data_IF_427985439556
#
_entry.id   IF_427985439556
#
_cell.length_a   1.000
_cell.length_b   1.000
_cell.length_c   1.000
_cell.angle_alpha   90.00
_cell.angle_beta   90.00
_cell.angle_gamma   90.00
#
_symmetry.space_group_name_H-M   'P 1'
#
loop_
_entity.id
_entity.type
_entity.pdbx_description
1 polymer ?
#
# COMPACT_ATOMS: atom_id res chain seq x y z
N UNK A 1 7.39 7.08 -40.60
CA UNK A 1 8.52 7.41 -39.78
C UNK A 1 8.09 8.10 -38.62
N UNK A 2 7.79 7.24 -37.49
CA UNK A 2 7.37 6.48 -36.23
C UNK A 2 6.64 7.98 -35.23
N UNK A 3 6.00 8.11 -34.72
CA UNK A 3 5.64 8.10 -33.50
C UNK A 3 4.27 8.21 -32.68
N UNK A 4 3.89 8.10 -31.97
CA UNK A 4 2.38 7.59 -31.28
C UNK A 4 2.19 6.14 -30.46
N UNK A 5 3.59 5.83 -30.06
CA UNK A 5 2.91 4.66 -28.86
C UNK A 5 3.25 5.10 -27.46
N UNK A 6 2.19 6.07 -26.91
CA UNK A 6 1.95 6.42 -25.49
C UNK A 6 1.18 5.56 -24.95
N UNK A 7 1.03 4.37 -24.97
CA UNK A 7 0.64 3.26 -24.27
C UNK A 7 0.62 3.59 -22.94
N UNK A 8 0.11 4.68 -21.95
CA UNK A 8 0.30 4.98 -21.04
C UNK A 8 -0.36 4.67 -19.90
N UNK A 9 0.61 3.49 -19.89
CA UNK A 9 0.43 2.25 -18.70
C UNK A 9 0.68 2.80 -17.06
N UNK A 10 0.09 1.95 -16.11
CA UNK A 10 0.51 2.57 -14.70
C UNK A 10 2.31 2.96 -14.34
N UNK A 11 2.13 4.17 -13.62
CA UNK A 11 3.77 4.27 -13.65
C UNK A 11 4.26 3.12 -12.47
N UNK A 12 4.22 1.88 -12.75
CA UNK A 12 4.39 1.03 -12.42
C UNK A 12 5.95 0.55 -12.55
N UNK A 13 7.05 1.26 -11.03
CA UNK A 13 7.93 0.59 -10.70
C UNK A 13 8.46 -1.12 -11.08
N UNK A 14 9.30 -1.48 -11.52
CA UNK A 14 10.25 -2.35 -11.22
C UNK A 14 10.58 -2.20 -9.61
N UNK A 15 10.72 -4.17 -9.14
CA UNK A 15 11.30 -4.25 -7.56
C UNK A 15 12.29 -3.75 -7.23
N UNK A 16 13.12 -3.93 -8.47
CA UNK A 16 15.01 -3.25 -8.07
C UNK A 16 14.73 -1.35 -7.89
N UNK A 17 13.98 -0.91 -8.66
CA UNK A 17 13.49 0.79 -8.59
C UNK A 17 12.84 0.93 -7.56
N UNK A 18 11.92 0.65 -7.22
CA UNK A 18 10.74 0.45 -6.14
C UNK A 18 11.50 0.69 -4.80
N UNK A 19 12.39 -0.52 -4.89
CA UNK A 19 13.57 -0.79 -3.60
C UNK A 19 14.51 0.83 -3.48
N UNK A 20 15.07 1.10 -4.58
CA UNK A 20 15.82 2.52 -4.65
C UNK A 20 15.18 3.73 -4.51
N UNK A 21 13.93 4.06 -4.78
CA UNK A 21 13.59 4.79 -4.71
C UNK A 21 12.63 5.12 -3.37
N UNK A 22 12.62 3.58 -2.91
CA UNK A 22 11.66 4.59 -1.19
C UNK A 22 13.22 4.31 -0.44
N UNK A 23 14.17 4.03 -0.58
CA UNK A 23 15.37 4.32 0.21
C UNK A 23 15.76 5.91 -0.19
N UNK A 24 15.53 6.03 -1.21
CA UNK A 24 15.87 7.92 -1.59
C UNK A 24 14.81 8.38 -0.91
N UNK A 25 13.01 8.38 -0.78
CA UNK A 25 12.66 8.87 -0.02
C UNK A 25 12.61 8.87 1.19
N UNK A 26 12.89 7.78 2.10
CA UNK A 26 13.22 7.80 3.34
C UNK A 26 14.65 8.74 3.59
N UNK A 27 16.08 8.45 3.14
CA UNK A 27 16.83 9.53 3.57
C UNK A 27 16.40 10.91 3.12
N UNK A 28 15.19 11.44 2.09
CA UNK A 28 14.42 12.92 1.73
C UNK A 28 13.90 13.03 3.00
N UNK A 29 13.50 12.71 3.66
CA UNK A 29 12.25 12.35 4.72
C UNK A 29 12.96 12.81 5.89
N UNK A 30 13.86 11.78 6.05
CA UNK A 30 15.15 12.11 7.26
C UNK A 30 15.57 13.59 7.08
N UNK A 31 15.99 14.17 6.07
CA UNK A 31 16.62 15.20 6.31
C UNK A 31 15.33 16.36 6.58
N UNK A 32 14.07 15.94 6.23
CA UNK A 32 13.35 17.09 6.10
C UNK A 32 12.51 17.07 7.42
N UNK A 33 12.63 15.72 7.93
CA UNK A 33 11.43 15.33 9.38
C UNK A 33 10.23 15.21 8.94
N UNK A 34 9.90 14.66 7.49
CA UNK A 34 8.46 14.67 6.85
C UNK A 34 8.15 13.15 7.06
N UNK A 35 7.14 12.89 7.22
CA UNK A 35 6.64 10.93 7.34
C UNK A 35 6.43 10.60 5.97
N UNK A 36 6.80 9.46 5.56
CA UNK A 36 6.86 8.40 4.71
C UNK A 36 6.05 7.43 4.61
N UNK A 37 4.93 6.90 4.56
CA UNK A 37 4.15 5.47 4.82
C UNK A 37 4.37 4.48 3.47
N UNK A 38 4.63 3.09 3.77
CA UNK A 38 5.21 2.37 2.55
C UNK A 38 3.16 1.60 3.14
N UNK A 39 2.94 1.36 1.85
CA UNK A 39 1.78 0.34 1.87
C UNK A 39 1.97 -0.84 1.55
N UNK A 40 2.12 -2.09 1.99
CA UNK A 40 1.93 -3.29 1.28
C UNK A 40 0.78 -3.83 0.98
N UNK A 41 0.75 -3.92 -0.46
CA UNK A 41 -0.77 -4.47 -1.43
C UNK A 41 -0.41 -5.98 -1.85
N UNK A 42 -0.90 -6.91 -1.25
CA UNK A 42 -1.11 -8.32 -2.06
C UNK A 42 -1.79 -9.11 -2.21
N UNK A 43 -2.18 -8.89 -3.70
CA UNK A 43 -3.83 -9.38 -4.49
C UNK A 43 -3.06 -11.11 -4.99
N UNK A 44 -4.51 -11.44 -5.02
CA UNK A 44 -4.15 -13.06 -5.56
C UNK A 44 -5.51 -13.39 -6.10
N UNK A 45 -6.31 -14.05 -6.94
CA UNK A 45 -7.52 -14.44 -7.59
C UNK A 45 -7.58 -15.71 -6.37
N UNK A 46 -8.98 -15.93 -6.57
CA UNK A 46 -10.01 -17.14 -5.46
C UNK A 46 -9.91 -18.00 -6.97
N UNK A 47 -9.27 -19.13 -6.08
CA UNK A 47 -8.29 -20.54 -7.05
C UNK A 47 -9.76 -21.08 -7.94
N UNK A 48 -9.33 -21.22 -9.32
CA UNK A 48 -9.99 -21.42 -10.26
C UNK A 48 -9.17 -20.98 -11.39
N UNK A 49 -8.60 -19.87 -11.18
CA UNK A 49 -7.71 -19.35 -12.41
C UNK A 49 -6.13 -19.80 -12.01
N UNK A 50 -5.38 -20.61 -11.19
CA UNK A 50 -4.34 -20.97 -10.63
C UNK A 50 -2.97 -20.82 -11.90
N UNK A 51 -2.78 -19.61 -12.00
CA UNK A 51 -1.34 -19.36 -13.12
C UNK A 51 -0.64 -17.79 -12.63
N UNK A 52 0.50 -18.27 -12.43
CA UNK A 52 1.32 -16.53 -12.52
C UNK A 52 0.71 -15.74 -13.10
N UNK A 53 0.25 -15.98 -14.17
CA UNK A 53 -0.48 -14.79 -15.22
C UNK A 53 -2.01 -14.52 -14.73
N UNK A 54 -2.48 -14.71 -13.96
CA UNK A 54 -3.97 -14.48 -13.97
C UNK A 54 -3.49 -13.65 -12.34
N UNK A 55 -3.14 -14.16 -11.61
CA UNK A 55 -2.00 -13.01 -10.46
C UNK A 55 -1.59 -11.96 -10.82
N UNK A 56 -0.90 -12.21 -11.58
CA UNK A 56 0.06 -10.66 -12.72
C UNK A 56 -1.05 -9.76 -13.14
N UNK A 57 -1.89 -10.49 -13.79
CA UNK A 57 -3.54 -9.52 -14.35
C UNK A 57 -4.38 -9.12 -13.46
N UNK A 58 -4.39 -9.83 -12.15
CA UNK A 58 -4.92 -8.92 -10.95
C UNK A 58 -4.13 -7.76 -10.20
N UNK A 59 -2.88 -8.06 -10.56
CA UNK A 59 -1.95 -7.18 -10.39
C UNK A 59 -1.58 -5.85 -10.90
N UNK A 60 -1.82 -6.00 -12.19
CA UNK A 60 -1.60 -4.62 -13.27
C UNK A 60 -3.18 -3.77 -12.92
N UNK A 61 -4.68 -4.48 -13.02
CA UNK A 61 -5.83 -4.45 -12.75
C UNK A 61 -5.67 -3.44 -11.09
N UNK A 62 -5.32 -3.87 -10.20
CA UNK A 62 -5.21 -2.98 -9.09
C UNK A 62 -4.14 -1.60 -9.17
N UNK A 63 -3.26 -2.10 -10.23
CA UNK A 63 -1.93 -0.82 -9.96
C UNK A 63 -2.53 0.17 -10.89
N UNK A 64 -3.34 -0.12 -11.76
CA UNK A 64 -4.02 1.24 -12.78
C UNK A 64 -5.07 2.02 -11.95
N UNK A 65 -5.42 1.16 -10.72
CA UNK A 65 -6.70 1.62 -10.27
C UNK A 65 -5.60 2.59 -8.75
N UNK A 66 -4.59 2.21 -8.70
CA UNK A 66 -3.63 2.59 -7.33
C UNK A 66 -2.85 4.00 -8.21
N UNK A 67 -2.70 4.16 -9.47
CA UNK A 67 -1.94 4.80 -9.89
C UNK A 67 -2.75 6.01 -10.70
N UNK A 68 -4.57 5.71 -10.90
CA UNK A 68 -5.19 6.88 -10.84
C UNK A 68 -5.78 7.94 -9.11
N UNK A 69 -5.04 7.05 -8.00
CA UNK A 69 -5.76 7.20 -6.82
C UNK A 69 -4.46 8.23 -6.22
N UNK A 70 -3.48 8.11 -6.33
CA UNK A 70 -2.16 8.32 -5.60
C UNK A 70 -2.07 9.62 -6.46
N UNK A 71 -0.83 10.43 -5.94
CA UNK A 71 -0.48 11.56 -6.30
C UNK A 71 0.67 11.78 -7.20
N UNK A 72 1.52 13.00 -7.95
CA UNK A 72 2.17 12.29 -8.63
C UNK A 72 3.44 12.09 -7.75
N UNK A 73 3.53 12.51 -6.60
CA UNK A 73 4.68 12.35 -5.41
C UNK A 73 4.70 10.91 -4.83
N UNK A 74 4.15 10.18 -4.82
CA UNK A 74 3.69 9.15 -4.48
C UNK A 74 4.21 8.41 -5.59
N UNK A 75 4.80 6.55 -5.18
CA UNK A 75 5.50 6.34 -5.88
C UNK A 75 4.15 4.52 -5.50
N UNK A 76 4.42 3.76 -6.87
CA UNK A 76 4.03 2.40 -6.73
C UNK A 76 4.85 1.66 -7.68
N UNK A 77 5.02 0.49 -7.11
CA UNK A 77 6.12 -0.53 -8.00
C UNK A 77 5.64 -2.02 -7.02
N UNK A 78 6.61 -2.78 -7.50
CA UNK A 78 6.58 -4.42 -7.33
C UNK A 78 7.32 -4.16 -5.78
N UNK A 79 6.01 -4.50 -4.77
CA UNK A 79 7.36 -4.82 -3.29
C UNK A 79 7.91 -6.55 -3.22
N UNK A 80 7.14 -7.18 -4.05
CA UNK A 80 7.17 -8.34 -3.62
C UNK A 80 6.82 -9.71 -5.66
N UNK A 81 6.91 -11.03 -5.54
CA UNK A 81 6.55 -11.32 -6.66
C UNK A 81 4.86 -11.41 -7.01
N UNK A 82 4.15 -10.83 -5.44
CA UNK A 82 2.67 -11.49 -5.60
C UNK A 82 2.42 -9.86 -4.67
N UNK A 83 2.81 -8.89 -4.58
CA UNK A 83 2.63 -7.88 -3.73
C UNK A 83 3.34 -6.40 -4.86
N UNK A 84 2.07 -5.57 -4.56
CA UNK A 84 2.77 -3.91 -4.84
C UNK A 84 2.84 -3.24 -3.95
N UNK A 85 3.89 -2.22 -3.59
CA UNK A 85 4.44 -0.94 -2.89
C UNK A 85 3.90 0.15 -3.29
N UNK A 86 2.99 0.57 -2.24
CA UNK A 86 3.15 2.17 -2.30
C UNK A 86 3.60 2.75 -1.40
N UNK A 87 4.84 4.11 -2.04
CA UNK A 87 5.03 4.84 -1.27
C UNK A 87 4.15 6.27 -0.84
N UNK A 88 4.03 6.49 0.34
CA UNK A 88 2.79 8.00 0.62
C UNK A 88 4.01 8.71 1.39
N UNK A 89 4.13 9.78 0.04
CA UNK A 89 5.27 11.26 0.74
C UNK A 89 4.46 11.93 1.67
N UNK A 90 5.03 12.40 2.60
CA UNK A 90 4.03 13.40 3.59
C UNK A 90 2.77 13.11 4.23
N UNK A 91 2.97 11.54 4.91
CA UNK A 91 1.94 11.02 4.97
C UNK A 91 2.38 9.85 6.32
N UNK A 92 1.66 10.24 7.12
CA UNK A 92 1.91 9.14 8.52
C UNK A 92 0.91 8.19 8.04
N UNK A 93 0.47 7.58 9.46
CA UNK A 93 -0.11 6.35 9.44
C UNK A 93 -1.91 6.96 9.16
N UNK A 94 -2.20 7.94 9.81
CA UNK A 94 -3.64 8.39 10.02
C UNK A 94 -3.50 9.36 8.40
N UNK A 95 -3.08 9.81 7.63
CA UNK A 95 -3.12 10.36 6.24
C UNK A 95 -3.28 9.10 5.34
N UNK A 96 -2.10 7.50 5.91
CA UNK A 96 -2.55 6.81 4.63
C UNK A 96 -3.53 6.04 4.70
N UNK A 97 -4.38 5.84 5.84
CA UNK A 97 -5.74 5.34 6.41
C UNK A 97 -6.66 6.11 5.40
N UNK A 98 -6.91 7.32 4.97
CA UNK A 98 -7.32 8.18 4.22
C UNK A 98 -7.12 7.89 2.81
N UNK A 99 -5.98 7.43 2.50
CA UNK A 99 -5.74 6.93 0.90
C UNK A 99 -5.74 5.86 0.74
N UNK A 100 -5.91 4.83 1.13
CA UNK A 100 -6.58 3.52 1.41
C UNK A 100 -7.96 3.24 1.33
N UNK A 101 -8.79 4.31 2.38
CA UNK A 101 -10.37 3.94 2.21
C UNK A 101 -10.31 4.82 0.77
N UNK A 102 -9.96 5.80 0.01
CA UNK A 102 -10.49 5.65 -0.95
C UNK A 102 -10.02 4.72 -2.26
N UNK A 103 -9.13 4.62 -1.93
CA UNK A 103 -8.69 3.10 -2.64
C UNK A 103 -9.27 1.80 -2.91
N UNK A 104 -9.23 1.50 -1.53
CA UNK A 104 -10.35 0.16 -1.88
C UNK A 104 -11.84 0.99 -1.83
N UNK A 105 -11.84 1.86 -1.94
CA UNK A 105 -13.39 2.13 -2.55
C UNK A 105 -13.80 2.12 -3.94
N UNK A 106 -12.34 2.88 -4.74
CA UNK A 106 -12.50 2.60 -6.59
C UNK A 106 -11.94 1.55 -6.33
N UNK A 107 -11.62 0.64 -5.98
CA UNK A 107 -11.48 -1.19 -6.40
C UNK A 107 -12.67 -1.55 -6.26
N UNK A 108 -13.24 -1.37 -5.17
CA UNK A 108 -14.70 -1.91 -5.02
C UNK A 108 -16.20 -1.77 -5.76
N UNK A 109 -15.51 -0.64 -6.76
CA UNK A 109 -16.37 -0.11 -7.68
C UNK A 109 -15.91 -0.82 -9.12
N UNK A 110 -14.77 -1.36 -9.05
CA UNK A 110 -14.39 -2.31 -10.22
C UNK A 110 -15.02 -4.51 -10.04
N UNK A 111 -15.76 -4.29 -10.82
CA UNK A 111 -16.17 -6.06 -11.21
C UNK A 111 -14.94 -6.58 -11.38
N UNK A 112 -14.38 -7.70 -10.56
CA UNK A 112 -13.63 -9.02 -10.81
C UNK A 112 -14.36 -9.97 -11.17
N UNK A 113 -13.37 -10.84 -11.96
CA UNK A 113 -13.95 -12.21 -11.96
C UNK A 113 -13.34 -13.13 -12.99
N UNK A 114 -12.49 -13.96 -11.95
CA UNK A 114 -12.85 -14.60 -10.70
C UNK A 114 -12.56 -13.34 -9.72
N UNK A 115 -13.19 -13.35 -8.65
CA UNK A 115 -13.39 -12.24 -7.62
C UNK A 115 -11.71 -12.52 -7.10
N UNK A 116 -11.03 -11.08 -7.01
CA UNK A 116 -9.80 -10.79 -5.97
C UNK A 116 -10.18 -10.63 -4.93
N UNK A 117 -8.85 -11.59 -3.83
CA UNK A 117 -8.36 -11.07 -2.50
C UNK A 117 -7.15 -10.24 -2.46
N UNK A 118 -7.23 -8.91 -1.42
CA UNK A 118 -6.53 -8.11 -1.06
C UNK A 118 -6.05 -7.98 0.25
N UNK A 119 -4.80 -7.80 0.63
CA UNK A 119 -4.49 -7.93 1.71
C UNK A 119 -3.62 -6.61 1.72
N UNK A 120 -4.14 -5.29 2.96
CA UNK A 120 -3.09 -4.79 3.26
C UNK A 120 -2.24 -4.71 4.32
N UNK A 121 -0.78 -3.96 4.17
CA UNK A 121 -0.48 -3.86 5.24
C UNK A 121 0.36 -2.30 5.36
N UNK A 122 0.78 -1.66 6.61
CA UNK A 122 1.24 -0.18 6.55
C UNK A 122 2.41 0.02 7.83
N UNK A 123 3.32 0.68 7.13
CA UNK A 123 4.20 0.96 8.16
C UNK A 123 4.75 2.45 7.91
N UNK A 124 4.89 3.14 8.64
CA UNK A 124 5.16 4.73 8.49
C UNK A 124 6.66 4.68 9.22
N UNK A 125 7.61 5.81 8.31
CA UNK A 125 9.22 6.33 9.24
C UNK A 125 8.34 7.50 9.69
N UNK A 126 8.93 8.02 10.51
CA UNK A 126 9.84 7.20 11.61
C UNK A 126 9.48 5.88 12.57
N UNK A 127 7.93 6.34 13.13
CA UNK A 127 7.45 5.57 13.94
C UNK A 127 7.31 3.74 13.57
N UNK A 128 7.22 3.02 12.81
CA UNK A 128 7.20 1.80 12.16
C UNK A 128 8.65 1.29 12.09
N UNK A 129 9.64 2.36 11.60
CA UNK A 129 10.57 1.65 10.95
C UNK A 129 12.16 2.85 10.74
N UNK A 130 13.20 2.69 10.55
CA UNK A 130 14.33 3.99 10.45
C UNK A 130 14.67 3.94 8.66
N UNK A 131 14.55 2.35 8.28
CA UNK A 131 15.11 2.15 7.00
C UNK A 131 13.82 1.46 6.54
N UNK A 132 14.77 0.75 4.93
CA UNK A 132 13.32 0.27 4.37
C UNK A 132 13.04 -1.17 4.61
N UNK A 133 14.04 -1.78 5.22
CA UNK A 133 14.34 -3.29 5.61
C UNK A 133 13.30 -3.50 7.03
N UNK A 134 13.19 -2.64 7.62
CA UNK A 134 11.98 -2.29 8.96
C UNK A 134 10.88 -2.21 8.75
N UNK A 135 10.24 -0.89 7.43
CA UNK A 135 9.36 -0.68 7.36
C UNK A 135 9.04 -1.26 6.37
N UNK A 136 9.34 -2.50 5.32
CA UNK A 136 8.47 -3.50 4.45
C UNK A 136 8.27 -4.72 5.53
N UNK A 137 9.16 -5.34 6.91
CA UNK A 137 8.93 -5.91 7.99
C UNK A 137 7.77 -5.79 8.60
N UNK A 138 7.82 -4.45 8.98
CA UNK A 138 6.60 -3.86 10.10
C UNK A 138 5.09 -4.26 9.44
N UNK A 139 5.44 -3.48 7.62
CA UNK A 139 4.02 -3.18 6.79
C UNK A 139 3.84 -4.82 6.77
N UNK A 140 4.53 -5.84 5.96
CA UNK A 140 4.14 -7.10 6.15
C UNK A 140 3.55 -8.24 7.20
N UNK A 141 4.17 -7.76 8.91
CA UNK A 141 4.01 -8.11 9.91
C UNK A 141 2.43 -7.97 10.62
N UNK A 142 1.97 -6.93 10.05
CA UNK A 142 0.60 -6.38 10.17
C UNK A 142 -0.31 -5.36 9.14
N UNK A 143 -1.14 -6.49 9.28
CA UNK A 143 -1.91 -7.17 8.25
C UNK A 143 -3.03 -5.89 8.64
N UNK A 144 -3.40 -4.78 7.86
CA UNK A 144 -4.37 -3.81 8.08
C UNK A 144 -5.60 -4.12 7.64
N UNK A 145 -5.86 -4.51 6.89
CA UNK A 145 -7.08 -4.87 6.41
C UNK A 145 -6.67 -6.12 4.99
N UNK A 146 -7.84 -7.19 5.25
CA UNK A 146 -8.08 -7.99 3.90
C UNK A 146 -9.77 -8.04 3.44
N UNK A 147 -9.94 -8.02 2.37
CA UNK A 147 -10.78 -7.49 1.68
C UNK A 147 -11.02 -8.50 0.42
N UNK A 148 -12.52 -8.78 0.14
CA UNK A 148 -12.45 -9.88 -1.50
C UNK A 148 -13.51 -9.05 -2.33
N UNK A 149 -13.08 -8.93 -3.80
CA UNK A 149 -13.73 -7.88 -4.28
C UNK A 149 -14.26 -9.58 -5.26
N UNK A 150 -15.08 -9.43 -5.98
CA UNK A 150 -16.09 -9.66 -6.74
C UNK A 150 -17.77 -9.21 -6.89
N UNK A 151 -17.58 -9.68 -8.83
CA UNK A 151 -18.97 -9.54 -9.05
C UNK A 151 -20.04 -8.67 -8.67
N UNK A 152 -20.41 -9.20 -7.31
CA UNK A 152 -21.78 -8.96 -6.92
C UNK A 152 -21.07 -8.48 -4.78
N UNK A 153 -20.23 -8.04 -4.79
CA UNK A 153 -19.53 -7.60 -3.33
C UNK A 153 -19.90 -5.93 -3.19
N UNK A 154 -20.96 -6.15 -2.19
CA UNK A 154 -21.25 -5.14 -1.72
C UNK A 154 -19.66 -4.48 -0.54
N UNK A 155 -19.90 -3.22 -0.99
CA UNK A 155 -18.42 -2.39 -0.30
C UNK A 155 -18.51 -1.94 0.65
N UNK A 156 -17.98 -3.00 1.81
CA UNK A 156 -18.35 -2.93 3.18
C UNK A 156 -17.39 -1.69 3.75
N UNK A 157 -17.84 -0.71 3.91
CA UNK A 157 -17.19 0.37 4.61
C UNK A 157 -17.14 0.22 5.75
N UNK A 158 -17.37 -0.34 6.76
CA UNK A 158 -16.96 -0.18 7.92
C UNK A 158 -15.71 -1.82 8.91
N UNK A 159 -15.00 -1.62 8.56
CA UNK A 159 -13.64 -2.07 9.29
C UNK A 159 -12.29 -1.07 9.95
N UNK A 160 -12.44 0.00 9.06
CA UNK A 160 -11.40 0.76 9.51
C UNK A 160 -11.11 1.66 10.97
N UNK A 161 -12.01 1.62 11.59
CA UNK A 161 -11.98 2.24 13.34
C UNK A 161 -11.42 1.74 14.14
N UNK A 162 -11.07 0.12 14.11
CA UNK A 162 -10.34 -0.95 15.01
C UNK A 162 -8.77 -0.39 15.06
N UNK A 163 -8.08 -0.10 14.13
CA UNK A 163 -6.89 -0.19 13.63
C UNK A 163 -6.17 1.19 14.43
N UNK A 164 -6.77 2.02 14.06
CA UNK A 164 -6.77 3.55 14.42
C UNK A 164 -6.72 3.52 16.11
N UNK A 165 -7.75 2.79 16.20
CA UNK A 165 -8.17 2.82 17.79
C UNK A 165 -7.27 1.90 18.90
N UNK A 166 -6.03 1.00 17.80
CA UNK A 166 -4.78 -0.06 18.68
C UNK A 166 -4.04 0.99 18.69
N UNK A 167 -3.66 2.01 17.21
CA UNK A 167 -2.57 2.18 17.11
C UNK A 167 -2.38 3.68 17.63
N UNK A 168 -3.80 4.41 18.15
CA UNK A 168 -3.47 5.14 19.41
C UNK A 168 -3.23 5.07 20.68
N UNK A 169 -3.56 3.20 21.16
CA UNK A 169 -3.25 2.92 22.57
C UNK A 169 -1.95 2.98 22.59
N UNK A 170 -1.00 2.60 21.29
CA UNK A 170 0.20 1.97 21.43
C UNK A 170 1.13 3.32 21.33
N UNK A 171 0.44 4.20 20.70
CA UNK A 171 1.33 5.66 21.05
C UNK A 171 1.42 6.10 22.03
N UNK A 172 0.15 5.83 22.29
CA UNK A 172 0.02 6.91 24.45
C UNK A 172 0.63 5.82 24.90
N UNK A 173 0.68 4.49 25.04
CA UNK A 173 1.40 3.53 25.90
C UNK A 173 3.01 4.02 25.85
N UNK A 174 3.44 4.03 24.56
CA UNK A 174 5.02 4.39 24.41
C UNK A 174 5.91 6.24 25.17
N UNK A 175 4.59 6.76 25.51
CA UNK A 175 4.85 8.11 25.47
C UNK A 175 4.55 8.19 27.26
N UNK A 176 4.87 7.36 27.53
CA UNK A 176 4.29 7.02 29.32
C UNK A 176 5.75 6.21 29.53
N UNK A 177 6.88 6.17 28.95
CA UNK A 177 8.33 6.05 29.52
C UNK A 177 9.09 6.52 29.59
N UNK A 178 8.65 7.45 30.45
CA UNK A 178 10.17 8.21 31.11
C UNK A 178 10.03 8.55 32.78
N UNK A 179 9.83 7.60 33.73
CA UNK A 179 10.51 8.42 35.08
C UNK A 179 11.64 8.61 34.84
N UNK A 180 11.93 9.86 34.78
CA UNK A 180 13.52 10.21 35.37
C UNK A 180 13.63 9.37 36.84
N UNK A 181 15.03 8.92 37.13
CA UNK A 181 15.40 8.89 38.03
C UNK A 181 17.09 7.89 37.75
#
# INVERSE_FOLDING_TARGET
>A
MSNWLEDDGPRLLSRETFAFELESELRRAGRSRSDVTLVVLETGRESGASGTTADEVAMLEIAEIVDETLRDTDLVGFADRAALGLVLVDADVHRSVQVLDRLMLRIGQRAFSPAVHIAVGVASYPEHGVDAASLRQNAKSRPFLREMFGTNTPVSSQRHVQFLRKEDRRADSNRGGSPAS
#
